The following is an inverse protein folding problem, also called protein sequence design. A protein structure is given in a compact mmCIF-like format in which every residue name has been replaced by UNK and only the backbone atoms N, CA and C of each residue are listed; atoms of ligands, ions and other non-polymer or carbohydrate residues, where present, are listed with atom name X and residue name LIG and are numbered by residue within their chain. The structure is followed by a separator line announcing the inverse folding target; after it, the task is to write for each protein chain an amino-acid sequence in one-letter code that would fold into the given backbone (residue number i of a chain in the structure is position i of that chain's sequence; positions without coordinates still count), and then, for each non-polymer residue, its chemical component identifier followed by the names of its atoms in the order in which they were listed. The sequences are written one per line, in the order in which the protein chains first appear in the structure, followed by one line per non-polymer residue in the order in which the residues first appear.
data_IF_179505256858
#
_entry.id   IF_179505256858
#
_cell.length_a   1.000
_cell.length_b   1.000
_cell.length_c   1.000
_cell.angle_alpha   90.00
_cell.angle_beta   90.00
_cell.angle_gamma   90.00
#
_symmetry.space_group_name_H-M   'P 1'
#
loop_
_entity.id
_entity.type
_entity.pdbx_description
1 polymer ?
#
# COMPACT_ATOMS: atom_id res chain seq x y z
N UNK A 1 -58.45 33.79 44.14
CA UNK A 1 -56.68 33.79 45.22
C UNK A 1 -55.61 33.07 43.94
N UNK A 2 -54.52 33.87 43.58
CA UNK A 2 -54.10 33.46 42.96
C UNK A 2 -52.71 33.46 43.92
N UNK A 3 -52.09 32.07 44.14
CA UNK A 3 -50.62 32.00 44.63
C UNK A 3 -49.59 32.20 43.44
N UNK A 4 -48.78 33.10 43.82
CA UNK A 4 -47.65 33.01 43.33
C UNK A 4 -46.73 32.25 43.53
N UNK A 5 -45.79 31.56 42.31
CA UNK A 5 -44.85 30.40 42.43
C UNK A 5 -43.86 30.72 43.10
N UNK A 6 -43.07 30.83 44.12
CA UNK A 6 -41.60 31.05 44.73
C UNK A 6 -40.36 30.84 43.61
N UNK A 7 -39.49 31.24 43.39
CA UNK A 7 -38.89 31.02 42.71
C UNK A 7 -37.47 30.45 43.75
N UNK A 8 -37.42 29.13 43.58
CA UNK A 8 -36.47 28.41 44.36
C UNK A 8 -35.13 28.54 43.71
N UNK A 9 -34.14 29.34 44.74
CA UNK A 9 -32.52 29.79 44.32
C UNK A 9 -32.07 28.34 44.09
N UNK A 10 -31.61 27.50 43.51
CA UNK A 10 -30.68 26.28 43.40
C UNK A 10 -29.41 27.46 43.52
N UNK A 11 -29.09 26.94 44.97
CA UNK A 11 -28.00 26.63 45.68
C UNK A 11 -26.96 25.70 44.77
N UNK A 12 -25.92 26.18 43.61
CA UNK A 12 -24.98 25.59 42.87
C UNK A 12 -23.85 24.63 44.51
N UNK A 13 -25.00 23.76 45.21
CA UNK A 13 -24.60 23.39 46.72
C UNK A 13 -23.00 22.50 45.82
N UNK A 14 -22.03 22.74 46.64
CA UNK A 14 -20.41 21.91 46.58
C UNK A 14 -20.20 20.87 45.76
N UNK A 15 -21.12 20.27 44.95
CA UNK A 15 -21.02 19.34 43.82
C UNK A 15 -20.70 20.04 42.62
N UNK A 16 -21.74 21.23 42.41
CA UNK A 16 -21.10 22.19 41.23
C UNK A 16 -20.18 22.40 40.97
N UNK A 17 -19.32 22.85 42.17
CA UNK A 17 -17.92 23.60 42.47
C UNK A 17 -16.76 22.41 42.34
N UNK A 18 -17.39 21.20 42.61
CA UNK A 18 -16.34 19.96 42.01
C UNK A 18 -16.15 19.66 40.83
N UNK A 19 -17.84 19.65 40.02
CA UNK A 19 -17.65 19.12 38.82
C UNK A 19 -17.35 20.64 37.73
N UNK A 20 -16.84 21.42 38.27
CA UNK A 20 -15.95 22.90 37.36
C UNK A 20 -14.36 22.50 37.96
N UNK A 21 -14.42 22.25 39.11
CA UNK A 21 -12.97 22.06 39.65
C UNK A 21 -12.30 20.31 38.40
N UNK A 22 -12.90 19.45 38.31
CA UNK A 22 -12.62 18.53 37.44
C UNK A 22 -12.63 18.39 36.04
N UNK A 23 -13.26 19.97 35.36
CA UNK A 23 -13.31 20.28 34.27
C UNK A 23 -12.05 20.96 33.75
N UNK A 24 -11.59 22.20 35.18
CA UNK A 24 -10.14 22.82 35.04
C UNK A 24 -9.11 21.49 35.10
N UNK A 25 -9.46 20.72 35.50
CA UNK A 25 -7.87 19.89 36.13
C UNK A 25 -7.65 19.36 34.60
N UNK A 26 -8.81 18.28 34.40
CA UNK A 26 -8.76 17.61 32.97
C UNK A 26 -8.05 18.66 31.82
N UNK A 27 -8.78 20.02 31.58
CA UNK A 27 -8.22 21.23 30.73
C UNK A 27 -6.97 21.40 30.91
N UNK A 28 -6.02 21.45 32.15
CA UNK A 28 -4.72 21.64 32.45
C UNK A 28 -3.95 20.24 32.03
N UNK A 29 -4.43 18.96 32.16
CA UNK A 29 -3.64 17.61 32.01
C UNK A 29 -3.86 18.05 30.19
N UNK A 30 -4.79 17.90 29.89
CA UNK A 30 -4.75 17.96 28.32
C UNK A 30 -4.21 18.73 27.78
N UNK A 31 -4.00 20.00 27.93
CA UNK A 31 -3.08 20.97 27.39
C UNK A 31 -1.61 20.57 27.74
N UNK A 32 -1.73 19.99 29.04
CA UNK A 32 -0.46 19.14 29.01
C UNK A 32 0.38 18.11 28.41
N UNK A 33 -0.80 17.41 28.15
CA UNK A 33 -0.35 16.47 26.98
C UNK A 33 -0.33 17.02 25.92
N UNK A 34 -0.77 17.97 25.28
CA UNK A 34 -0.92 18.77 23.78
C UNK A 34 0.87 19.36 23.58
N UNK A 35 0.83 20.17 24.97
CA UNK A 35 2.42 20.89 24.82
C UNK A 35 3.20 19.52 24.48
N UNK A 36 3.42 18.17 25.41
CA UNK A 36 4.18 17.29 25.63
C UNK A 36 4.41 16.68 24.06
N UNK A 37 3.56 16.80 23.21
CA UNK A 37 4.12 16.32 21.76
C UNK A 37 4.33 17.37 20.71
N UNK A 38 4.50 18.41 20.93
CA UNK A 38 5.06 19.55 20.07
C UNK A 38 6.18 20.11 20.52
N UNK A 39 7.02 19.45 21.39
CA UNK A 39 8.54 20.00 21.71
C UNK A 39 9.14 18.44 21.18
N UNK A 40 10.58 18.46 20.12
CA UNK A 40 11.01 17.57 19.80
C UNK A 40 12.34 18.22 20.47
N UNK A 41 12.63 17.90 21.77
CA UNK A 41 13.55 17.95 22.34
C UNK A 41 14.90 16.97 21.92
N UNK A 42 15.79 17.68 21.06
CA UNK A 42 17.18 17.43 20.56
C UNK A 42 17.68 17.95 19.62
N UNK A 43 18.17 19.31 19.89
CA UNK A 43 19.51 19.47 19.00
C UNK A 43 20.33 20.43 20.11
N UNK A 44 21.20 20.38 20.36
CA UNK A 44 22.14 21.27 21.55
C UNK A 44 22.02 22.71 21.07
N UNK A 45 22.60 23.32 21.69
CA UNK A 45 22.99 25.30 21.64
C UNK A 45 24.25 25.48 20.80
N UNK A 46 24.13 25.91 19.74
CA UNK A 46 25.11 26.82 18.85
C UNK A 46 24.72 28.08 19.45
N UNK A 47 25.69 28.52 20.52
CA UNK A 47 26.36 29.74 20.59
C UNK A 47 27.28 30.30 19.74
N UNK A 48 26.97 31.40 19.21
CA UNK A 48 28.35 32.29 18.85
C UNK A 48 27.57 33.42 18.09
N UNK A 49 28.44 34.57 18.44
CA UNK A 49 27.88 36.05 18.49
C UNK A 49 27.73 36.28 17.64
N UNK A 50 27.47 37.40 17.51
CA UNK A 50 27.24 38.75 16.51
C UNK A 50 28.52 39.31 16.29
N UNK A 51 29.04 39.83 14.81
CA UNK A 51 29.57 40.32 14.90
C UNK A 51 30.26 40.58 12.89
N UNK A 52 29.57 41.30 12.74
CA UNK A 52 29.70 42.67 11.21
C UNK A 52 30.75 42.52 10.42
N UNK A 53 30.62 42.27 9.00
CA UNK A 53 31.61 42.81 7.58
C UNK A 53 32.61 42.40 7.25
N UNK A 54 32.33 42.61 5.72
CA UNK A 54 33.17 42.39 4.42
C UNK A 54 34.35 40.76 4.08
N UNK A 55 33.92 40.51 2.90
CA UNK A 55 34.63 41.34 1.82
C UNK A 55 33.85 40.38 0.82
N UNK A 56 33.68 40.95 -0.25
CA UNK A 56 33.55 40.30 -1.89
C UNK A 56 34.21 39.35 -2.57
N UNK A 57 33.54 38.73 -3.48
CA UNK A 57 33.84 37.75 -4.47
C UNK A 57 32.47 37.15 -5.05
N UNK A 58 31.31 37.55 -5.81
CA UNK A 58 31.43 37.67 -7.14
C UNK A 58 31.36 36.55 -8.27
N UNK A 59 30.67 36.00 -8.67
CA UNK A 59 29.90 35.25 -9.69
C UNK A 59 28.71 34.95 -10.05
N UNK A 60 27.93 35.95 -10.37
CA UNK A 60 26.88 36.07 -11.30
C UNK A 60 26.13 34.97 -11.35
N UNK A 61 24.69 35.05 -11.09
CA UNK A 61 22.91 35.09 -11.30
C UNK A 61 22.97 35.32 -12.53
N UNK A 62 22.12 34.26 -14.19
CA UNK A 62 20.57 34.27 -13.27
C UNK A 62 20.19 33.28 -13.40
N UNK A 63 18.86 32.92 -12.42
CA UNK A 63 17.57 32.35 -12.52
C UNK A 63 16.41 32.98 -13.64
N UNK A 64 15.75 32.18 -13.79
CA UNK A 64 14.13 32.37 -14.05
C UNK A 64 13.64 32.04 -15.31
N UNK A 65 12.57 30.62 -15.34
CA UNK A 65 11.50 30.53 -16.36
C UNK A 65 11.80 30.70 -17.79
N UNK A 66 11.11 29.83 -18.48
CA UNK A 66 9.41 29.78 -18.93
C UNK A 66 9.59 28.39 -19.74
N UNK A 67 8.02 27.87 -20.16
CA UNK A 67 7.10 28.17 -21.19
C UNK A 67 7.37 26.44 -22.03
N UNK A 68 6.36 25.76 -21.66
CA UNK A 68 5.71 24.80 -22.38
C UNK A 68 5.99 24.56 -23.80
N UNK A 69 6.12 23.74 -24.76
CA UNK A 69 4.92 23.20 -25.80
C UNK A 69 4.80 21.59 -25.92
N UNK A 70 3.90 21.52 -25.87
CA UNK A 70 2.92 20.68 -26.57
C UNK A 70 2.93 20.47 -27.61
N UNK A 71 3.07 19.08 -28.44
CA UNK A 71 3.31 18.57 -29.60
C UNK A 71 2.95 17.42 -29.80
N UNK A 72 1.97 16.48 -29.68
CA UNK A 72 1.18 15.44 -30.88
C UNK A 72 2.03 15.59 -32.04
N UNK A 73 2.30 13.96 -32.33
CA UNK A 73 2.64 13.57 -33.47
C UNK A 73 3.01 11.99 -33.27
N UNK A 74 2.02 10.66 -33.80
CA UNK A 74 1.19 10.62 -35.06
C UNK A 74 1.01 9.14 -35.22
N UNK A 75 -0.37 8.89 -34.95
CA UNK A 75 -0.26 7.68 -35.65
C UNK A 75 -0.46 7.61 -37.10
N UNK A 76 0.03 5.79 -37.64
CA UNK A 76 0.33 5.64 -38.65
C UNK A 76 -0.60 4.42 -38.52
N UNK A 77 -1.89 4.04 -39.39
CA UNK A 77 -2.33 2.88 -39.70
C UNK A 77 -2.36 3.14 -41.44
N UNK A 78 -2.02 2.18 -41.94
CA UNK A 78 -2.10 1.62 -43.22
C UNK A 78 -2.14 0.19 -43.68
N UNK A 79 -3.95 -0.24 -44.29
CA UNK A 79 -4.12 -0.88 -45.31
C UNK A 79 -4.25 -2.22 -44.89
N UNK A 80 -5.27 -2.99 -44.67
CA UNK A 80 -5.80 -4.17 -45.82
C UNK A 80 -5.04 -5.09 -46.66
N UNK A 81 -5.84 -6.47 -46.04
CA UNK A 81 -6.02 -7.12 -47.42
C UNK A 81 -6.71 -8.49 -46.68
N UNK A 82 -7.69 -8.54 -47.07
CA UNK A 82 -8.64 -10.29 -47.11
C UNK A 82 -8.51 -10.77 -47.55
N UNK A 83 -8.56 -12.49 -47.84
CA UNK A 83 -9.21 -12.80 -48.83
C UNK A 83 -10.71 -13.89 -48.15
N UNK A 84 -11.89 -14.03 -48.89
CA UNK A 84 -12.63 -15.38 -48.71
C UNK A 84 -12.51 -16.51 -49.36
N UNK A 85 -12.61 -17.40 -48.92
CA UNK A 85 -13.13 -18.57 -50.07
C UNK A 85 -12.52 -19.57 -49.68
N UNK A 86 -13.01 -21.08 -50.00
CA UNK A 86 -14.33 -21.84 -49.59
C UNK A 86 -13.65 -23.33 -50.28
N UNK A 87 -13.83 -24.39 -49.65
CA UNK A 87 -14.34 -25.72 -50.04
C UNK A 87 -13.78 -26.69 -49.41
N UNK A 88 -14.73 -28.02 -48.98
CA UNK A 88 -14.83 -29.13 -49.68
C UNK A 88 -13.81 -30.01 -48.15
N UNK A 89 -15.22 -31.33 -48.08
CA UNK A 89 -15.12 -32.45 -46.65
C UNK A 89 -14.40 -33.22 -47.85
N UNK A 90 -13.72 -34.52 -46.76
CA UNK A 90 -14.28 -36.17 -46.94
C UNK A 90 -13.71 -36.59 -45.58
N UNK A 91 -14.67 -37.43 -45.31
CA UNK A 91 -15.13 -38.26 -43.90
C UNK A 91 -13.49 -39.56 -44.15
N UNK A 92 -13.12 -40.02 -43.34
CA UNK A 92 -12.12 -41.13 -42.63
C UNK A 92 -12.37 -41.39 -41.09
N UNK A 93 -12.78 -42.10 -40.87
CA UNK A 93 -13.39 -42.89 -39.65
C UNK A 93 -12.30 -43.98 -39.48
N UNK A 94 -11.71 -43.56 -38.23
CA UNK A 94 -10.59 -45.05 -38.33
C UNK A 94 -10.64 -45.08 -36.38
N UNK A 95 -11.41 -45.94 -36.19
CA UNK A 95 -11.90 -45.91 -34.77
C UNK A 95 -10.68 -46.99 -34.35
N UNK A 96 -9.84 -45.77 -33.45
CA UNK A 96 -8.64 -46.85 -32.36
C UNK A 96 -8.98 -46.41 -31.38
N UNK A 97 -8.74 -47.74 -30.33
CA UNK A 97 -9.52 -47.37 -28.56
C UNK A 97 -9.27 -46.38 -27.86
N UNK A 98 -9.80 -45.20 -27.86
CA UNK A 98 -9.33 -44.07 -26.78
C UNK A 98 -9.41 -44.99 -25.55
N UNK A 99 -8.19 -44.92 -25.12
CA UNK A 99 -7.71 -45.32 -23.34
C UNK A 99 -8.29 -43.77 -22.59
N UNK A 100 -9.54 -44.08 -22.60
CA UNK A 100 -9.70 -42.31 -21.64
C UNK A 100 -8.93 -42.64 -20.35
N UNK A 101 -7.87 -42.14 -20.49
CA UNK A 101 -7.16 -41.67 -19.44
C UNK A 101 -7.77 -40.32 -18.77
N UNK A 102 -8.38 -40.31 -17.33
CA UNK A 102 -9.35 -39.75 -16.45
C UNK A 102 -7.93 -39.19 -15.59
N UNK A 103 -7.71 -37.36 -16.35
CA UNK A 103 -6.22 -36.99 -15.60
C UNK A 103 -7.34 -36.58 -14.11
N UNK A 104 -6.79 -36.97 -13.36
CA UNK A 104 -6.82 -36.65 -12.04
C UNK A 104 -6.57 -35.11 -11.86
N UNK A 105 -7.53 -34.28 -11.71
CA UNK A 105 -7.74 -32.71 -11.02
C UNK A 105 -6.46 -32.57 -10.35
N UNK A 106 -5.38 -32.52 -9.91
CA UNK A 106 -4.77 -31.47 -8.89
C UNK A 106 -5.56 -30.98 -7.49
N UNK A 107 -5.05 -31.88 -6.34
CA UNK A 107 -5.93 -31.67 -5.03
C UNK A 107 -5.46 -30.25 -4.89
N UNK A 108 -6.37 -29.45 -4.15
CA UNK A 108 -6.54 -27.83 -4.34
C UNK A 108 -6.48 -27.71 -2.39
N UNK A 109 -5.57 -26.70 -2.04
CA UNK A 109 -5.19 -26.36 -0.93
C UNK A 109 -6.12 -24.78 -0.62
N UNK A 110 -6.36 -23.87 0.55
CA UNK A 110 -6.43 -22.89 0.96
C UNK A 110 -5.40 -22.79 2.05
N UNK A 111 -4.80 -21.01 1.38
CA UNK A 111 -3.47 -20.65 2.28
C UNK A 111 -3.79 -19.20 2.07
N UNK A 112 -3.45 -18.78 3.29
CA UNK A 112 -3.40 -16.86 3.41
C UNK A 112 -2.02 -16.27 2.73
N UNK A 113 -2.42 -15.32 2.33
CA UNK A 113 -1.82 -14.25 1.68
C UNK A 113 -1.52 -13.02 2.18
N UNK A 114 -0.44 -12.88 2.37
CA UNK A 114 -0.81 -10.84 3.25
C UNK A 114 -0.04 -10.30 2.86
N UNK A 115 -0.90 -8.63 2.81
CA UNK A 115 -0.76 -7.39 2.25
C UNK A 115 -1.19 -6.69 3.54
N UNK A 116 -0.62 -5.25 3.06
CA UNK A 116 -0.39 -4.33 4.31
C UNK A 116 -2.12 -3.56 4.13
N UNK A 117 -2.07 -3.24 4.99
CA UNK A 117 -3.42 -2.67 5.82
C UNK A 117 -3.30 -1.26 5.01
N UNK A 118 -4.24 -0.49 5.37
CA UNK A 118 -4.31 1.19 4.65
C UNK A 118 -3.14 2.41 5.42
N UNK A 119 -2.64 1.91 6.35
CA UNK A 119 -1.91 2.64 7.61
C UNK A 119 -0.71 2.18 7.53
N UNK A 120 -0.41 1.08 6.57
CA UNK A 120 1.40 0.25 6.42
C UNK A 120 1.36 -0.02 7.87
N UNK A 121 0.65 -0.17 8.93
CA UNK A 121 0.56 -0.69 10.37
C UNK A 121 0.70 -2.12 10.54
N UNK A 122 -0.48 -2.80 9.92
CA UNK A 122 -0.12 -4.70 9.94
C UNK A 122 -0.36 -5.08 8.87
N UNK A 123 0.07 -6.33 8.74
CA UNK A 123 0.00 -7.62 7.72
C UNK A 123 -1.51 -8.24 7.75
N UNK A 124 -2.09 -8.47 6.66
CA UNK A 124 -3.52 -9.26 7.05
C UNK A 124 -3.49 -9.86 5.79
N UNK A 125 -4.16 -11.15 6.57
CA UNK A 125 -4.43 -12.56 5.42
C UNK A 125 -5.30 -12.44 4.90
N UNK A 126 -5.81 -12.42 3.30
CA UNK A 126 -6.59 -13.05 2.58
C UNK A 126 -6.32 -14.23 2.18
N UNK A 127 -7.32 -14.87 2.17
CA UNK A 127 -7.40 -16.69 1.85
C UNK A 127 -7.67 -17.12 0.24
N UNK A 128 -6.79 -17.68 -0.60
CA UNK A 128 -6.97 -18.48 -1.20
C UNK A 128 -7.02 -19.54 -1.88
N UNK A 129 -7.33 -20.34 -2.44
CA UNK A 129 -7.13 -21.60 -3.08
C UNK A 129 -6.33 -21.60 -4.15
N UNK A 130 -5.54 -22.52 -3.97
CA UNK A 130 -4.56 -22.78 -4.97
C UNK A 130 -4.45 -24.26 -5.40
N UNK A 131 -3.78 -24.85 -6.61
CA UNK A 131 -4.20 -25.90 -6.63
C UNK A 131 -2.19 -26.29 -6.02
N UNK A 132 -2.05 -27.43 -5.53
CA UNK A 132 -1.30 -28.45 -4.68
C UNK A 132 0.02 -28.95 -5.66
N UNK A 133 0.00 -28.62 -7.12
CA UNK A 133 0.74 -29.58 -7.56
C UNK A 133 2.60 -28.68 -7.50
N UNK A 134 1.86 -27.51 -7.49
CA UNK A 134 3.17 -26.47 -7.17
C UNK A 134 3.03 -25.15 -6.09
N UNK A 135 2.76 -25.69 -4.64
CA UNK A 135 2.26 -24.99 -4.05
C UNK A 135 2.66 -23.44 -3.86
N UNK A 136 4.19 -23.68 -3.49
CA UNK A 136 5.39 -22.61 -3.37
C UNK A 136 5.06 -21.05 -4.96
N UNK A 137 5.20 -21.85 -6.22
CA UNK A 137 4.73 -20.78 -7.08
C UNK A 137 3.74 -20.46 -7.20
N UNK A 138 2.53 -21.51 -7.12
CA UNK A 138 1.27 -20.83 -7.13
C UNK A 138 1.05 -20.14 -5.96
N UNK A 139 1.42 -20.48 -4.70
CA UNK A 139 1.10 -18.77 -3.82
C UNK A 139 2.02 -17.71 -4.03
N UNK A 140 2.96 -17.56 -4.45
CA UNK A 140 3.32 -16.22 -5.35
C UNK A 140 3.31 -16.07 -6.33
N UNK A 141 2.94 -16.34 -7.28
CA UNK A 141 2.03 -16.13 -8.26
C UNK A 141 0.42 -15.25 -8.00
N UNK A 142 -0.29 -15.98 -6.55
CA UNK A 142 -1.23 -15.45 -6.30
C UNK A 142 -0.82 -13.85 -5.42
N UNK A 143 0.07 -13.97 -4.56
CA UNK A 143 0.78 -12.80 -3.94
C UNK A 143 1.11 -11.59 -5.15
N UNK A 144 1.77 -12.28 -6.73
CA UNK A 144 1.81 -11.39 -7.55
C UNK A 144 1.00 -10.60 -7.94
N UNK A 145 -0.21 -11.53 -7.87
CA UNK A 145 -1.37 -10.87 -8.47
C UNK A 145 -1.97 -8.99 -7.33
N UNK A 146 -1.41 -9.06 -6.04
CA UNK A 146 -1.64 -8.31 -5.29
C UNK A 146 -3.31 -8.88 -5.13
N UNK A 147 -4.13 -7.38 -3.83
CA UNK A 147 -5.27 -8.35 -2.77
C UNK A 147 -6.36 -7.97 -3.65
N UNK A 148 -7.39 -8.69 -3.29
CA UNK A 148 -9.01 -8.72 -4.08
C UNK A 148 -9.70 -7.44 -2.97
N UNK A 149 -8.91 -7.53 -2.03
CA UNK A 149 -9.60 -6.29 -0.76
C UNK A 149 -9.26 -5.00 -1.41
N UNK A 150 -10.49 -4.21 -1.12
CA UNK A 150 -9.99 -2.80 -2.07
C UNK A 150 -9.16 -2.06 -0.63
N UNK A 151 -9.27 -2.74 0.99
CA UNK A 151 -8.54 -1.85 1.90
C UNK A 151 -7.14 -2.69 2.25
N UNK A 152 -6.63 -3.64 1.23
CA UNK A 152 -5.18 -3.78 1.33
C UNK A 152 -4.84 -3.42 0.34
N UNK A 153 -3.18 -3.80 0.42
CA UNK A 153 -2.35 -2.95 -0.49
C UNK A 153 -1.19 -4.00 -1.01
N UNK A 154 -1.32 -3.80 -2.36
CA UNK A 154 0.43 -4.84 -2.72
C UNK A 154 1.44 -3.77 -2.22
N UNK A 155 2.46 -4.09 -1.81
CA UNK A 155 3.62 -3.81 -1.45
C UNK A 155 4.69 -4.25 -2.68
N UNK A 156 4.59 -4.84 -3.25
CA UNK A 156 5.96 -5.71 -4.63
C UNK A 156 4.95 -4.84 -5.57
N UNK A 157 6.24 -3.95 -6.55
CA UNK A 157 6.15 -3.26 -7.19
C UNK A 157 5.49 -4.55 -9.17
N UNK A 158 4.42 -3.00 -9.19
CA UNK A 158 3.27 -3.52 -10.45
C UNK A 158 4.71 -4.04 -11.56
N UNK A 159 4.02 -5.26 -12.76
CA UNK A 159 4.91 -5.78 -13.33
C UNK A 159 6.42 -6.66 -12.74
N UNK A 160 5.92 -6.75 -11.42
CA UNK A 160 7.34 -7.76 -10.88
C UNK A 160 6.57 -9.34 -11.61
N UNK A 161 7.83 -10.16 -11.90
CA UNK A 161 7.45 -11.53 -12.72
C UNK A 161 8.36 -12.47 -11.54
N UNK A 162 7.74 -13.40 -11.37
CA UNK A 162 8.21 -14.30 -10.74
C UNK A 162 8.80 -15.56 -12.08
N UNK A 163 10.09 -15.86 -11.53
CA UNK A 163 11.16 -16.61 -12.62
C UNK A 163 11.32 -17.90 -12.40
N UNK A 164 11.86 -18.16 -11.13
CA UNK A 164 11.84 -19.30 -10.61
C UNK A 164 11.11 -19.68 -9.26
N UNK A 165 10.75 -20.81 -8.81
CA UNK A 165 10.58 -20.69 -7.37
C UNK A 165 11.08 -22.45 -7.02
N UNK A 166 11.67 -23.08 -6.01
CA UNK A 166 12.16 -24.26 -5.91
C UNK A 166 12.56 -24.53 -4.56
N UNK A 167 12.13 -25.39 -3.85
CA UNK A 167 12.92 -26.07 -2.47
C UNK A 167 14.00 -26.85 -2.42
N UNK A 168 14.84 -26.32 -1.48
CA UNK A 168 15.82 -26.90 -1.60
C UNK A 168 16.33 -27.04 0.16
N UNK A 169 16.51 -28.09 0.12
CA UNK A 169 16.56 -28.45 1.64
C UNK A 169 16.00 -27.78 2.79
N UNK A 170 14.31 -27.78 2.65
CA UNK A 170 13.55 -27.02 3.52
C UNK A 170 13.61 -25.48 3.43
N UNK A 171 14.43 -25.04 2.68
CA UNK A 171 14.27 -23.72 2.07
C UNK A 171 13.73 -22.85 0.82
N UNK A 172 12.67 -22.36 0.70
CA UNK A 172 12.44 -21.88 -0.69
C UNK A 172 13.02 -21.01 -1.31
N UNK A 173 13.68 -21.20 -2.21
CA UNK A 173 14.41 -20.18 -3.30
C UNK A 173 13.26 -19.41 -4.34
N UNK A 174 13.07 -18.62 -4.11
CA UNK A 174 12.19 -17.34 -5.40
C UNK A 174 12.60 -16.68 -5.48
N UNK A 175 12.99 -16.38 -7.38
CA UNK A 175 13.72 -15.88 -7.98
C UNK A 175 12.58 -14.66 -8.86
N UNK A 176 13.20 -13.02 -8.98
CA UNK A 176 12.11 -12.37 -9.56
C UNK A 176 12.45 -11.82 -9.92
N UNK A 177 12.07 -11.08 -11.05
CA UNK A 177 12.26 -10.17 -11.78
C UNK A 177 12.85 -8.55 -11.46
N UNK A 178 13.74 -8.27 -11.87
CA UNK A 178 14.71 -6.79 -11.14
C UNK A 178 13.80 -5.62 -11.19
N UNK A 179 12.73 -5.48 -11.70
CA UNK A 179 11.04 -4.55 -11.16
C UNK A 179 10.90 -4.85 -9.58
N UNK A 180 11.44 -6.23 -8.81
CA UNK A 180 10.82 -5.81 -6.90
C UNK A 180 11.85 -4.76 -6.50
N UNK A 181 13.13 -4.73 -7.21
CA UNK A 181 14.09 -3.85 -6.70
C UNK A 181 13.25 -1.73 -7.12
N UNK A 182 12.34 -1.78 -7.71
CA UNK A 182 11.77 -0.98 -7.88
C UNK A 182 11.43 -0.64 -6.34
N UNK A 183 10.96 -1.31 -5.53
CA UNK A 183 10.33 -1.32 -4.01
C UNK A 183 9.47 -0.09 -3.98
N UNK A 184 8.82 -0.16 -3.36
CA UNK A 184 7.44 0.76 -2.66
C UNK A 184 7.74 2.19 -2.39
N UNK A 185 7.15 3.29 -2.45
CA UNK A 185 7.05 4.46 -2.27
C UNK A 185 7.01 4.13 -1.00
N UNK A 186 7.70 5.19 0.11
CA UNK A 186 8.01 4.89 1.15
C UNK A 186 8.88 5.09 2.04
N UNK A 187 9.52 5.51 3.26
CA UNK A 187 10.30 4.97 4.06
C UNK A 187 10.55 3.12 4.17
N UNK A 188 11.74 3.27 4.93
CA UNK A 188 12.47 2.05 5.16
C UNK A 188 11.50 0.58 5.69
N UNK A 189 10.77 1.75 6.51
CA UNK A 189 9.21 0.83 7.05
C UNK A 189 8.72 -0.30 5.77
N UNK A 190 7.71 0.50 5.08
CA UNK A 190 7.39 -0.13 3.92
C UNK A 190 7.78 -1.34 3.08
N UNK A 191 9.29 -0.61 2.82
CA UNK A 191 10.29 -1.69 2.11
C UNK A 191 10.44 -3.06 2.90
N UNK A 192 10.59 -2.92 4.34
CA UNK A 192 10.50 -3.93 5.36
C UNK A 192 9.57 -4.84 5.11
N UNK A 193 7.99 -4.43 5.24
CA UNK A 193 6.90 -5.73 4.86
C UNK A 193 6.98 -6.14 3.76
N UNK A 194 7.61 -6.10 2.66
CA UNK A 194 8.07 -6.90 0.85
C UNK A 194 8.73 -7.97 1.28
N UNK A 195 9.20 -7.94 2.85
CA UNK A 195 9.69 -9.38 3.21
C UNK A 195 8.35 -10.70 4.11
N UNK A 196 7.38 -9.89 4.35
CA UNK A 196 6.52 -10.04 5.34
C UNK A 196 5.43 -10.75 4.46
N UNK A 197 5.17 -10.55 3.11
CA UNK A 197 3.87 -10.39 1.93
C UNK A 197 3.79 -11.41 1.59
#
# INVERSE_FOLDING_TARGET
MGKSPRRKKSSSGFLGKLIIAFLIIITIVFAWLILSSIIPFGKEPVTVEETTKEEASEQEQPTTQETIEETTQEITEETTEEPEETTEATEGTTEEPTTEETQEKPAEITIPIYFSDDQAQYMKGEYRTISNDDPVKNAVNELLKGPNSANLYALIPEGTKLLNAEIKNNVAYVDFSTDILKGVAGGSTLQRFIIYT
#
